data_IF_878249031041
#
_entry.id   IF_878249031041
#
_cell.length_a   1.000
_cell.length_b   1.000
_cell.length_c   1.000
_cell.angle_alpha   90.00
_cell.angle_beta   90.00
_cell.angle_gamma   90.00
#
_symmetry.space_group_name_H-M   'P 1'
#
loop_
_entity.id
_entity.type
_entity.pdbx_description
1 polymer ?
#
# COMPACT_ATOMS: atom_id res chain seq x y z
N UNK A 1 16.81 15.64 -19.83
CA UNK A 1 15.36 15.19 -19.29
C UNK A 1 15.22 14.29 -18.12
N UNK A 2 14.27 14.83 -17.35
CA UNK A 2 13.76 13.95 -16.15
C UNK A 2 13.16 12.47 -16.90
N UNK A 3 13.95 11.56 -16.28
CA UNK A 3 13.23 10.17 -17.56
C UNK A 3 12.03 10.05 -17.76
N UNK A 4 12.07 9.28 -18.47
CA UNK A 4 10.54 8.80 -19.48
C UNK A 4 9.79 7.96 -18.06
N UNK A 5 8.93 8.26 -17.52
CA UNK A 5 7.84 7.50 -16.66
C UNK A 5 7.95 6.17 -17.46
N UNK A 6 8.26 5.27 -16.48
CA UNK A 6 8.52 3.29 -17.19
C UNK A 6 6.87 2.88 -17.04
N UNK A 7 7.00 2.26 -17.94
CA UNK A 7 5.50 1.55 -18.84
C UNK A 7 4.01 2.72 -18.52
N UNK A 8 3.78 3.74 -19.53
CA UNK A 8 2.86 4.55 -19.21
C UNK A 8 1.69 4.27 -19.33
N UNK A 9 1.41 3.03 -20.46
CA UNK A 9 0.32 2.08 -20.37
C UNK A 9 -0.34 1.51 -18.81
N UNK A 10 0.20 1.18 -18.76
CA UNK A 10 0.29 0.58 -16.96
C UNK A 10 -0.18 1.48 -15.84
N UNK A 11 0.55 2.83 -16.08
CA UNK A 11 -0.08 3.77 -15.41
C UNK A 11 -0.92 4.91 -15.62
N UNK A 12 -1.49 4.54 -16.85
CA UNK A 12 -2.78 5.04 -16.96
C UNK A 12 -4.36 4.02 -16.77
N UNK A 13 -4.02 2.83 -16.82
CA UNK A 13 -5.29 1.90 -16.88
C UNK A 13 -4.70 1.14 -15.33
N UNK A 14 -3.49 0.55 -15.25
CA UNK A 14 -3.60 -0.21 -13.72
C UNK A 14 -3.46 0.68 -12.31
N UNK A 15 -2.77 1.67 -12.39
CA UNK A 15 -2.64 2.24 -11.32
C UNK A 15 -3.90 2.81 -10.96
N UNK A 16 -4.36 3.81 -12.38
CA UNK A 16 -5.49 4.50 -11.61
C UNK A 16 -6.44 3.87 -11.32
N UNK A 17 -7.23 2.36 -11.73
CA UNK A 17 -7.88 2.09 -11.61
C UNK A 17 -7.62 1.31 -10.23
N UNK A 18 -6.66 1.07 -9.76
CA UNK A 18 -6.13 0.42 -8.40
C UNK A 18 -6.29 1.66 -7.03
N UNK A 19 -5.70 3.06 -7.61
CA UNK A 19 -5.83 4.24 -6.98
C UNK A 19 -7.54 4.55 -6.37
N UNK A 20 -8.24 4.71 -7.76
CA UNK A 20 -9.89 4.63 -7.63
C UNK A 20 -10.41 3.54 -6.62
N UNK A 21 -10.43 2.93 -6.66
CA UNK A 21 -10.69 1.57 -5.46
C UNK A 21 -10.42 1.26 -4.30
N UNK A 22 -9.04 1.10 -4.25
CA UNK A 22 -8.59 1.74 -2.76
C UNK A 22 -8.83 2.73 -2.10
N UNK A 23 -8.95 3.85 -2.84
CA UNK A 23 -9.88 5.32 -2.49
C UNK A 23 -10.85 5.34 -2.38
N UNK A 24 -12.20 4.32 -2.63
CA UNK A 24 -13.02 4.12 -2.43
C UNK A 24 -13.34 3.45 -1.15
N UNK A 25 -12.81 2.39 -0.87
CA UNK A 25 -12.71 1.81 0.00
C UNK A 25 -12.77 2.26 1.35
N UNK A 26 -11.42 3.30 1.47
CA UNK A 26 -11.20 3.43 2.78
C UNK A 26 -12.27 5.72 2.95
N UNK A 27 -12.49 5.74 2.11
CA UNK A 27 -13.10 7.33 1.92
C UNK A 27 -13.87 7.40 3.05
N UNK A 28 -15.05 6.83 2.71
CA UNK A 28 -15.82 6.69 4.22
C UNK A 28 -15.41 6.29 5.67
N UNK A 29 -14.22 5.43 5.50
CA UNK A 29 -13.84 5.05 6.89
C UNK A 29 -13.12 6.55 7.62
N UNK A 30 -12.80 7.05 6.34
CA UNK A 30 -11.92 7.94 7.18
C UNK A 30 -12.53 9.70 7.43
N UNK A 31 -13.98 9.71 6.81
CA UNK A 31 -14.25 10.52 7.58
C UNK A 31 -15.14 10.11 8.81
N UNK A 32 -15.81 8.86 8.75
CA UNK A 32 -16.34 8.10 10.14
C UNK A 32 -15.82 7.76 11.40
N UNK A 33 -14.41 7.25 10.97
CA UNK A 33 -13.84 6.56 12.44
C UNK A 33 -13.53 7.67 13.47
N UNK A 34 -13.33 8.94 13.15
CA UNK A 34 -12.57 10.02 13.98
C UNK A 34 -13.37 10.54 14.99
N UNK A 35 -14.97 10.42 14.56
CA UNK A 35 -16.36 11.12 15.24
C UNK A 35 -16.44 9.61 15.99
N UNK A 36 -16.49 7.94 15.47
CA UNK A 36 -16.91 7.07 16.49
C UNK A 36 -15.78 7.35 17.27
N UNK A 37 -14.35 7.15 17.11
CA UNK A 37 -13.59 7.44 18.25
C UNK A 37 -13.78 7.90 19.07
N UNK A 38 -14.05 9.48 18.73
CA UNK A 38 -14.14 10.67 19.85
C UNK A 38 -15.42 10.44 20.47
N UNK A 39 -16.56 9.90 20.40
CA UNK A 39 -17.52 9.74 20.67
C UNK A 39 -17.53 8.01 21.93
N UNK A 40 -16.93 7.61 21.49
CA UNK A 40 -16.63 5.97 21.93
C UNK A 40 -15.70 6.45 23.76
N UNK A 41 -14.41 7.00 23.30
CA UNK A 41 -13.71 7.48 24.08
C UNK A 41 -14.41 8.41 24.99
N UNK A 42 -15.34 9.22 24.85
CA UNK A 42 -16.09 10.45 25.84
C UNK A 42 -17.41 8.65 26.31
N UNK A 43 -17.06 8.09 25.68
CA UNK A 43 -18.36 7.04 26.65
C UNK A 43 -17.73 6.03 27.59
N UNK A 44 -16.60 5.81 26.88
CA UNK A 44 -15.38 5.26 28.28
C UNK A 44 -15.29 5.64 29.36
N UNK A 45 -14.94 6.87 29.40
CA UNK A 45 -14.62 7.93 29.84
C UNK A 45 -15.98 8.21 31.16
N UNK A 46 -16.77 8.80 30.51
CA UNK A 46 -18.04 8.99 31.45
C UNK A 46 -18.49 7.27 32.44
N UNK A 47 -18.26 6.14 31.87
CA UNK A 47 -18.62 5.01 32.41
C UNK A 47 -17.80 4.34 33.68
N UNK A 48 -16.32 4.40 32.77
CA UNK A 48 -14.89 3.80 34.18
C UNK A 48 -14.20 4.72 34.80
N UNK A 49 -14.82 6.47 34.25
CA UNK A 49 -13.92 7.47 34.71
C UNK A 49 -12.37 7.63 33.68
N UNK A 50 -11.26 8.38 34.21
CA UNK A 50 -10.59 8.91 33.55
C UNK A 50 -9.09 7.64 32.94
N UNK A 51 -9.55 6.56 33.99
CA UNK A 51 -8.39 4.78 33.32
C UNK A 51 -9.05 4.37 32.18
N UNK A 52 -10.07 4.38 32.36
CA UNK A 52 -10.37 3.44 31.58
C UNK A 52 -9.89 3.85 30.06
N UNK A 53 -10.30 4.92 29.66
CA UNK A 53 -9.89 5.97 28.25
C UNK A 53 -8.29 5.42 28.23
N UNK A 54 -7.71 5.89 29.14
CA UNK A 54 -6.46 5.92 29.50
C UNK A 54 -5.36 4.31 28.95
N UNK A 55 -5.57 3.58 29.71
CA UNK A 55 -5.39 1.94 29.70
C UNK A 55 -5.50 1.27 28.12
N UNK A 56 -6.66 1.97 27.58
CA UNK A 56 -7.01 1.59 26.41
C UNK A 56 -6.20 2.39 25.23
N UNK A 57 -6.04 3.35 25.11
CA UNK A 57 -5.06 4.35 24.82
C UNK A 57 -3.92 3.90 24.63
N UNK A 58 -3.34 3.66 25.82
CA UNK A 58 -1.96 3.09 26.05
C UNK A 58 -1.61 1.67 25.65
N UNK A 59 -2.72 0.69 25.50
CA UNK A 59 -2.57 -0.65 24.56
C UNK A 59 -2.19 0.00 23.20
N UNK A 60 -3.24 0.83 22.48
CA UNK A 60 -3.09 0.95 21.38
C UNK A 60 -2.31 1.46 20.80
N UNK A 61 -1.52 2.62 21.76
CA UNK A 61 -0.20 2.89 21.41
C UNK A 61 0.81 1.12 21.63
N UNK A 62 0.98 0.75 22.32
CA UNK A 62 1.87 -0.30 22.49
C UNK A 62 1.36 -1.37 21.00
N UNK A 63 0.38 -1.80 21.10
CA UNK A 63 0.15 -2.85 19.77
C UNK A 63 0.26 -1.76 18.55
N UNK A 64 0.06 -0.47 18.34
CA UNK A 64 0.61 0.21 16.87
C UNK A 64 1.83 -0.02 16.69
N UNK A 65 2.78 0.26 17.72
CA UNK A 65 4.31 -0.26 17.96
C UNK A 65 4.98 -0.91 17.38
N UNK A 66 4.31 -2.32 18.44
CA UNK A 66 4.31 -3.76 17.95
C UNK A 66 3.90 -4.13 16.32
N UNK A 67 3.06 -3.79 16.35
CA UNK A 67 2.41 -3.68 14.38
C UNK A 67 3.57 -3.11 13.83
N UNK A 68 3.60 -2.06 13.75
CA UNK A 68 4.42 -1.14 12.96
C UNK A 68 5.97 -1.85 12.65
N UNK A 69 6.36 -2.78 13.82
CA UNK A 69 7.74 -2.79 13.89
C UNK A 69 7.54 -3.90 12.66
N UNK A 70 6.44 -5.17 13.43
CA UNK A 70 6.66 -6.31 12.42
C UNK A 70 6.15 -6.18 10.94
N UNK A 71 5.74 -5.05 10.72
CA UNK A 71 5.08 -4.44 9.29
C UNK A 71 5.92 -4.08 8.69
N UNK A 72 7.18 -3.42 8.95
CA UNK A 72 8.21 -2.99 8.34
C UNK A 72 8.74 -3.79 7.31
N UNK A 73 9.76 -4.88 8.29
CA UNK A 73 9.92 -6.34 7.06
C UNK A 73 9.32 -6.99 6.29
N UNK A 74 8.08 -7.08 6.49
CA UNK A 74 6.85 -7.64 5.17
C UNK A 74 7.07 -6.38 3.94
N UNK A 75 6.63 -5.24 4.03
CA UNK A 75 6.48 -4.76 3.32
C UNK A 75 7.85 -4.83 2.24
N UNK A 76 8.98 -4.97 2.30
CA UNK A 76 10.44 -5.10 2.00
C UNK A 76 10.13 -6.50 1.02
N UNK A 77 9.49 -7.38 2.16
CA UNK A 77 9.77 -9.20 1.27
C UNK A 77 8.45 -9.39 0.11
N UNK A 78 7.55 -8.24 0.46
CA UNK A 78 6.50 -7.92 -0.66
C UNK A 78 7.06 -7.64 -2.13
N UNK A 79 7.80 -6.03 -1.65
CA UNK A 79 8.42 -5.69 -2.95
C UNK A 79 9.25 -6.79 -3.52
N UNK A 80 10.04 -7.41 -2.79
CA UNK A 80 11.04 -8.13 -3.83
C UNK A 80 10.29 -9.01 -4.21
N UNK A 81 9.18 -9.86 -3.67
CA UNK A 81 8.45 -10.44 -4.44
C UNK A 81 7.73 -10.25 -6.03
N UNK A 82 7.29 -9.03 -5.84
CA UNK A 82 6.69 -8.73 -7.04
C UNK A 82 7.98 -8.24 -8.24
N UNK A 83 8.88 -8.10 -7.72
CA UNK A 83 10.25 -7.83 -8.47
C UNK A 83 10.44 -9.41 -9.10
N UNK A 84 10.18 -9.77 -8.24
CA UNK A 84 10.99 -11.33 -8.95
C UNK A 84 9.84 -12.03 -9.91
N UNK A 85 8.84 -12.44 -9.48
CA UNK A 85 7.48 -12.01 -9.64
C UNK A 85 7.20 -11.90 -11.04
N UNK A 86 7.50 -10.86 -11.53
CA UNK A 86 7.70 -10.02 -12.65
C UNK A 86 9.12 -10.68 -13.65
N UNK A 87 10.30 -10.50 -13.41
CA UNK A 87 11.38 -10.76 -13.80
C UNK A 87 11.14 -12.52 -14.40
N UNK A 88 10.44 -13.06 -13.72
CA UNK A 88 10.15 -14.51 -13.77
C UNK A 88 9.09 -14.51 -15.31
N UNK A 89 7.88 -13.79 -14.90
CA UNK A 89 7.11 -13.60 -16.13
C UNK A 89 7.78 -12.99 -17.39
N UNK A 90 8.61 -12.05 -17.09
CA UNK A 90 9.22 -11.62 -18.55
C UNK A 90 9.83 -12.70 -18.89
N UNK A 91 10.84 -13.11 -18.50
CA UNK A 91 11.34 -14.22 -19.36
C UNK A 91 10.57 -15.51 -19.56
N UNK A 92 9.20 -15.59 -18.96
CA UNK A 92 8.60 -16.55 -19.62
C UNK A 92 8.53 -16.31 -21.21
N UNK A 93 7.52 -14.91 -20.93
CA UNK A 93 7.56 -14.11 -22.11
C UNK A 93 8.18 -14.46 -23.02
N UNK A 94 9.83 -13.78 -23.00
CA UNK A 94 10.84 -14.01 -23.68
C UNK A 94 10.65 -15.21 -24.69
N UNK A 95 10.64 -16.50 -23.24
CA UNK A 95 10.69 -18.08 -24.27
C UNK A 95 9.98 -18.21 -24.64
N UNK A 96 8.82 -17.78 -25.14
CA UNK A 96 7.53 -17.49 -25.64
C UNK A 96 7.84 -16.74 -27.33
N UNK A 97 8.42 -16.01 -26.85
CA UNK A 97 8.33 -15.22 -27.77
C UNK A 97 10.00 -15.76 -28.98
N UNK A 98 10.53 -16.06 -28.11
CA UNK A 98 11.93 -16.73 -29.01
C UNK A 98 11.86 -18.60 -29.01
N UNK A 99 10.40 -18.73 -29.44
CA UNK A 99 10.32 -20.31 -28.97
C UNK A 99 11.16 -21.19 -30.43
N UNK A 100 10.98 -20.41 -31.54
CA UNK A 100 11.46 -20.64 -32.74
C UNK A 100 12.81 -21.05 -33.18
N UNK A 101 13.88 -19.70 -32.64
CA UNK A 101 15.44 -19.87 -31.91
C UNK A 101 15.69 -20.65 -30.80
N UNK A 102 15.01 -20.81 -30.00
CA UNK A 102 15.02 -22.01 -28.75
C UNK A 102 15.41 -23.26 -29.70
N UNK A 103 14.04 -23.42 -30.30
CA UNK A 103 13.67 -24.74 -30.55
C UNK A 103 14.97 -25.29 -31.79
N UNK A 104 15.43 -23.97 -32.66
CA UNK A 104 16.41 -24.63 -34.01
C UNK A 104 17.78 -24.92 -33.21
N UNK A 105 18.44 -24.17 -32.09
CA UNK A 105 19.24 -24.18 -31.13
C UNK A 105 19.12 -25.26 -30.24
N UNK A 106 18.45 -26.08 -30.34
CA UNK A 106 18.29 -27.07 -29.21
C UNK A 106 18.18 -26.82 -27.92
N UNK A 107 17.75 -25.73 -27.64
CA UNK A 107 18.70 -25.17 -26.32
C UNK A 107 16.98 -24.96 -25.02
N UNK A 108 16.74 -26.01 -25.02
CA UNK A 108 15.20 -25.83 -24.25
C UNK A 108 15.49 -26.19 -22.52
N UNK A 109 16.89 -27.28 -22.66
CA UNK A 109 16.71 -27.43 -21.70
C UNK A 109 17.83 -26.77 -20.65
N UNK A 110 18.34 -25.67 -21.43
CA UNK A 110 18.92 -24.75 -21.03
C UNK A 110 18.07 -23.35 -20.73
N UNK A 111 17.47 -23.42 -20.97
CA UNK A 111 16.09 -22.68 -20.97
C UNK A 111 15.32 -22.84 -19.43
N UNK A 112 15.22 -23.93 -19.75
CA UNK A 112 14.30 -24.50 -18.75
C UNK A 112 14.92 -24.39 -17.59
N UNK A 113 15.98 -24.52 -17.29
CA UNK A 113 17.11 -24.59 -16.58
C UNK A 113 16.81 -23.15 -15.80
N UNK A 114 17.38 -22.44 -16.52
CA UNK A 114 17.48 -21.12 -15.79
C UNK A 114 16.19 -20.11 -15.58
N UNK A 115 14.77 -21.07 -15.95
CA UNK A 115 13.85 -20.57 -15.55
C UNK A 115 13.65 -20.89 -14.40
N UNK A 116 13.79 -22.16 -14.21
CA UNK A 116 13.63 -22.96 -13.04
C UNK A 116 14.21 -22.18 -11.65
N UNK A 117 15.65 -21.82 -11.94
CA UNK A 117 16.89 -21.31 -10.99
C UNK A 117 15.64 -19.92 -10.63
N UNK A 118 15.17 -19.45 -11.47
CA UNK A 118 14.24 -17.70 -11.05
C UNK A 118 12.61 -18.27 -10.72
N UNK A 119 12.80 -19.44 -10.77
CA UNK A 119 11.13 -19.81 -9.92
C UNK A 119 11.57 -20.26 -8.61
N UNK A 120 12.60 -20.86 -8.52
CA UNK A 120 13.11 -21.02 -6.48
C UNK A 120 13.27 -20.24 -6.38
N UNK A 121 14.20 -19.05 -6.80
CA UNK A 121 14.25 -17.47 -5.78
C UNK A 121 12.81 -16.89 -5.40
N UNK A 122 12.02 -17.29 -6.35
CA UNK A 122 10.61 -16.80 -5.97
C UNK A 122 10.04 -17.40 -4.88
N UNK A 123 9.81 -18.73 -5.04
CA UNK A 123 9.12 -19.47 -4.00
C UNK A 123 10.20 -19.29 -3.00
N UNK A 124 11.53 -18.98 -2.71
CA UNK A 124 12.29 -19.07 -1.22
C UNK A 124 11.76 -17.87 -0.70
N UNK A 125 11.14 -16.21 -1.50
CA UNK A 125 11.02 -15.05 -0.97
C UNK A 125 9.56 -15.13 -0.85
N UNK A 126 8.50 -15.66 -1.34
CA UNK A 126 7.45 -15.65 -1.52
C UNK A 126 7.07 -16.81 0.15
N UNK A 127 7.65 -17.50 0.67
CA UNK A 127 7.87 -18.71 1.58
C UNK A 127 7.98 -17.75 2.73
N UNK A 128 9.24 -16.73 2.34
CA UNK A 128 9.77 -16.20 3.94
C UNK A 128 8.83 -14.93 3.94
N UNK A 129 8.08 -14.51 3.38
CA UNK A 129 6.72 -13.34 3.17
C UNK A 129 5.79 -13.94 3.61
N UNK A 130 5.63 -15.63 3.26
CA UNK A 130 4.40 -16.08 4.23
C UNK A 130 4.74 -16.26 5.41
N UNK A 131 5.52 -16.41 5.83
CA UNK A 131 5.40 -16.81 7.32
C UNK A 131 5.83 -15.51 8.31
N UNK A 132 6.95 -14.09 7.69
CA UNK A 132 6.77 -13.07 8.32
C UNK A 132 4.84 -12.17 7.97
N UNK A 133 4.47 -12.77 7.63
CA UNK A 133 3.09 -12.62 7.25
C UNK A 133 1.74 -13.11 8.32
N UNK A 134 2.65 -14.09 8.88
CA UNK A 134 2.03 -15.09 9.32
C UNK A 134 1.78 -14.45 10.75
N UNK A 135 3.41 -14.49 11.43
CA UNK A 135 3.72 -12.85 12.62
C UNK A 135 2.51 -11.94 12.94
N UNK A 136 2.70 -11.36 11.68
CA UNK A 136 1.86 -10.39 11.45
C UNK A 136 0.39 -10.20 12.04
N UNK A 137 -0.18 -11.75 11.00
CA UNK A 137 -1.79 -11.98 11.62
C UNK A 137 -1.37 -12.16 12.84
N UNK A 138 -0.86 -12.97 13.97
CA UNK A 138 -0.98 -13.43 14.98
C UNK A 138 -0.68 -12.16 15.92
N UNK A 139 -0.08 -11.06 15.41
CA UNK A 139 0.19 -9.94 16.54
C UNK A 139 -0.89 -9.23 16.17
N UNK A 140 -1.45 -8.62 14.91
CA UNK A 140 -2.71 -8.08 14.91
C UNK A 140 -4.33 -8.73 15.74
N UNK A 141 -3.92 -9.99 15.60
CA UNK A 141 -5.26 -11.14 15.75
C UNK A 141 -5.10 -10.92 17.02
N UNK A 142 -4.14 -11.14 17.88
CA UNK A 142 -3.84 -11.72 19.25
C UNK A 142 -3.46 -10.50 20.06
N UNK A 143 -3.42 -9.04 19.12
CA UNK A 143 -3.98 -7.79 19.86
C UNK A 143 -5.47 -7.56 20.00
N UNK A 144 -6.10 -7.61 18.95
CA UNK A 144 -8.04 -7.71 19.40
C UNK A 144 -8.22 -8.86 20.52
N UNK A 145 -7.51 -10.03 20.44
CA UNK A 145 -8.03 -10.71 21.62
C UNK A 145 -6.98 -10.03 22.88
N UNK A 146 -6.39 -9.98 23.12
CA UNK A 146 -6.08 -8.92 24.32
C UNK A 146 -6.41 -8.01 24.81
N UNK A 147 -6.76 -6.93 23.67
CA UNK A 147 -7.97 -6.10 23.82
C UNK A 147 -9.16 -6.04 24.60
N UNK A 148 -9.51 -7.17 24.07
CA UNK A 148 -10.78 -7.76 24.43
C UNK A 148 -11.40 -8.03 25.88
N UNK A 149 -9.73 -9.31 26.62
CA UNK A 149 -9.87 -9.53 27.59
C UNK A 149 -9.69 -8.48 28.75
N UNK A 150 -8.23 -7.12 28.26
CA UNK A 150 -8.48 -6.18 28.83
C UNK A 150 -9.89 -4.90 29.36
N UNK A 151 -10.67 -5.27 28.07
CA UNK A 151 -11.74 -4.81 28.21
C UNK A 151 -12.56 -5.06 29.75
N UNK A 152 -12.65 -6.47 29.94
CA UNK A 152 -13.36 -6.86 30.61
C UNK A 152 -12.21 -6.62 32.49
N UNK A 153 -11.32 -6.54 32.11
CA UNK A 153 -10.47 -6.39 33.42
C UNK A 153 -10.74 -4.88 33.80
N UNK A 154 -10.52 -3.83 32.99
CA UNK A 154 -11.16 -2.62 33.09
C UNK A 154 -12.32 -2.22 34.07
N UNK A 155 -13.42 -3.31 33.08
CA UNK A 155 -14.44 -2.68 34.45
C UNK A 155 -14.77 -3.71 35.49
N UNK A 156 -13.68 -4.42 35.79
CA UNK A 156 -13.43 -4.92 36.93
C UNK A 156 -13.09 -3.79 38.04
N UNK A 157 -12.23 -2.90 37.85
CA UNK A 157 -12.22 -1.44 39.07
C UNK A 157 -13.44 -0.98 39.21
N UNK A 158 -14.15 -0.48 38.93
CA UNK A 158 -15.02 0.44 39.12
C UNK A 158 -16.05 -0.81 39.89
N UNK A 159 -16.11 -2.19 39.47
CA UNK A 159 -17.52 -3.05 39.98
C UNK A 159 -16.32 -3.01 41.47
N UNK A 160 -15.25 -3.65 41.55
CA UNK A 160 -14.68 -3.80 43.00
C UNK A 160 -14.08 -2.68 43.58
N UNK A 161 -14.75 -1.73 43.44
CA UNK A 161 -14.61 0.15 43.90
C UNK A 161 -15.94 0.31 44.28
N UNK A 162 -17.22 -0.37 43.87
CA UNK A 162 -18.45 -0.21 44.60
C UNK A 162 -19.16 1.15 43.98
N UNK A 163 -18.76 1.47 42.55
CA UNK A 163 -19.47 2.28 41.77
C UNK A 163 -21.06 2.17 41.72
N UNK A 164 -20.81 0.68 40.97
CA UNK A 164 -22.46 0.29 41.04
C UNK A 164 -23.19 -0.48 42.41
N UNK A 165 -22.73 0.00 43.65
CA UNK A 165 -23.52 -1.13 44.85
C UNK A 165 -24.78 -0.31 44.89
N UNK A 166 -25.06 1.46 44.25
CA UNK A 166 -26.07 1.46 44.25
C UNK A 166 -26.89 1.59 43.37
N UNK A 167 -27.11 0.58 42.51
CA UNK A 167 -27.70 0.03 41.08
C UNK A 167 -28.32 -1.05 41.35
N UNK A 168 -29.77 -1.39 41.30
CA UNK A 168 -30.91 -2.41 41.40
C UNK A 168 -29.83 -3.57 40.93
N UNK A 169 -30.27 -5.10 41.30
CA UNK A 169 -29.48 -6.24 40.44
C UNK A 169 -29.91 -6.90 39.45
N UNK A 170 -31.31 -6.04 39.19
CA UNK A 170 -32.22 -6.23 37.92
C UNK A 170 -30.80 -5.45 36.64
N UNK A 171 -30.07 -4.40 37.17
CA UNK A 171 -29.87 -3.38 36.17
C UNK A 171 -28.18 -3.61 35.81
N UNK A 172 -27.77 -3.96 37.62
CA UNK A 172 -26.60 -4.15 37.07
C UNK A 172 -25.54 -4.72 35.89
N UNK A 173 -26.58 -6.14 35.50
CA UNK A 173 -25.86 -7.04 34.16
C UNK A 173 -26.52 -6.09 32.96
N UNK A 174 -26.95 -5.28 32.95
CA UNK A 174 -27.37 -4.45 31.75
C UNK A 174 -26.14 -3.54 31.53
N UNK A 175 -25.78 -2.77 32.74
CA UNK A 175 -25.21 -1.76 32.71
C UNK A 175 -23.36 -2.30 32.39
N UNK A 176 -23.48 -3.40 32.86
CA UNK A 176 -21.75 -4.17 33.13
C UNK A 176 -21.91 -4.33 31.64
N UNK A 177 -22.41 -5.19 30.77
CA UNK A 177 -22.70 -5.63 29.57
C UNK A 177 -22.98 -4.59 28.67
N UNK A 178 -23.32 -3.31 28.53
CA UNK A 178 -23.27 -2.30 28.02
C UNK A 178 -22.05 -1.36 27.73
N UNK A 179 -21.43 -1.39 28.90
CA UNK A 179 -19.88 -1.07 29.10
C UNK A 179 -19.12 -1.92 28.73
N UNK A 180 -19.42 -2.93 28.66
CA UNK A 180 -17.96 -3.47 28.19
C UNK A 180 -18.11 -3.49 26.40
N UNK A 181 -19.20 -3.72 26.12
CA UNK A 181 -19.81 -3.30 24.22
C UNK A 181 -18.86 -2.54 23.97
N UNK A 182 -19.09 -1.15 25.08
CA UNK A 182 -18.33 0.02 24.78
C UNK A 182 -16.69 0.17 24.39
N UNK A 183 -16.09 -0.16 25.12
CA UNK A 183 -14.90 -0.49 25.47
C UNK A 183 -14.96 -1.74 24.12
N UNK A 184 -15.07 -2.68 24.08
CA UNK A 184 -14.59 -3.22 23.13
C UNK A 184 -14.98 -2.72 21.55
N UNK A 185 -15.79 -1.91 21.04
CA UNK A 185 -16.21 -1.56 20.20
C UNK A 185 -15.00 -0.51 19.77
N UNK A 186 -14.72 0.47 20.94
CA UNK A 186 -13.43 1.18 20.78
C UNK A 186 -11.92 0.72 20.51
N UNK A 187 -11.78 -0.46 21.04
CA UNK A 187 -10.38 -0.78 20.81
C UNK A 187 -10.71 -1.91 19.63
N UNK A 188 -11.98 -2.06 18.80
CA UNK A 188 -11.96 -2.69 17.12
C UNK A 188 -11.73 -1.31 16.51
N UNK A 189 -12.29 0.06 16.88
CA UNK A 189 -12.31 1.33 16.18
C UNK A 189 -10.69 1.15 16.27
N UNK A 190 -10.09 1.20 17.01
CA UNK A 190 -8.59 1.22 16.79
C UNK A 190 -8.29 0.15 16.28
N UNK A 191 -8.35 -0.82 15.59
CA UNK A 191 -7.82 -2.10 15.10
C UNK A 191 -8.17 -1.60 13.20
N UNK A 192 -8.96 -1.19 13.40
CA UNK A 192 -9.61 -0.65 12.15
C UNK A 192 -8.87 1.04 11.67
N UNK A 193 -8.76 1.60 12.73
CA UNK A 193 -7.48 2.39 12.66
C UNK A 193 -6.25 2.53 11.86
N UNK A 194 -5.65 1.10 12.37
CA UNK A 194 -4.87 0.44 11.66
C UNK A 194 -4.99 -0.18 10.05
N UNK A 195 -5.70 -0.65 9.98
CA UNK A 195 -6.66 -1.19 8.37
C UNK A 195 -6.58 0.00 7.68
N UNK A 196 -6.87 1.51 8.52
CA UNK A 196 -6.95 2.20 7.50
C UNK A 196 -5.56 2.82 7.16
N UNK A 197 -5.25 2.65 7.95
CA UNK A 197 -3.18 3.50 7.65
C UNK A 197 -2.34 2.90 6.65
N UNK A 198 -3.09 1.19 6.18
CA UNK A 198 -2.69 0.15 5.29
C UNK A 198 -3.00 0.89 4.05
N UNK A 199 -4.42 1.26 4.31
CA UNK A 199 -5.11 1.31 2.86
C UNK A 199 -4.79 2.82 2.76
N UNK A 200 -4.08 3.71 3.47
CA UNK A 200 -3.74 5.28 3.06
C UNK A 200 -2.73 5.02 1.80
N UNK A 201 -1.67 3.88 2.79
CA UNK A 201 -0.38 3.88 2.07
C UNK A 201 -0.25 4.01 0.90
N UNK A 202 -1.56 2.63 0.45
CA UNK A 202 -1.27 1.95 -0.95
C UNK A 202 -2.39 3.40 -1.71
N UNK A 203 -3.21 4.35 -0.75
CA UNK A 203 -3.99 5.29 -2.03
C UNK A 203 -2.95 5.92 -2.16
N UNK A 204 -1.96 6.55 -0.89
CA UNK A 204 -0.69 7.34 -1.17
C UNK A 204 0.41 6.65 -2.43
N UNK A 205 0.68 5.60 -1.98
CA UNK A 205 1.79 5.05 -3.30
C UNK A 205 1.28 5.21 -4.64
N UNK A 206 -0.21 5.00 -5.51
CA UNK A 206 -0.71 4.66 -6.72
C UNK A 206 -0.89 6.03 -6.98
N UNK A 207 -1.40 6.92 -5.99
CA UNK A 207 -1.21 8.34 -6.25
C UNK A 207 -0.35 8.98 -6.59
N UNK A 208 0.68 8.56 -6.31
CA UNK A 208 2.46 9.07 -6.32
C UNK A 208 3.00 8.84 -7.70
N UNK A 209 2.35 7.49 -8.26
CA UNK A 209 2.83 7.33 -9.44
C UNK A 209 1.69 7.65 -10.54
N UNK A 210 0.69 7.52 -10.40
CA UNK A 210 -0.45 8.55 -11.29
C UNK A 210 -0.14 10.46 -11.35
N UNK A 211 0.43 10.51 -10.06
CA UNK A 211 0.61 11.64 -10.07
C UNK A 211 2.25 12.48 -10.95
N UNK A 212 3.19 11.99 -10.79
CA UNK A 212 4.20 11.48 -11.57
C UNK A 212 4.28 11.48 -12.81
N UNK A 213 3.39 11.10 -13.43
CA UNK A 213 3.27 11.19 -14.91
C UNK A 213 2.31 12.01 -15.09
N UNK A 214 1.64 12.52 -14.45
CA UNK A 214 0.64 13.44 -14.83
C UNK A 214 1.27 14.89 -14.91
N UNK A 215 2.46 15.22 -14.42
CA UNK A 215 3.24 16.07 -13.55
C UNK A 215 4.42 15.77 -15.22
N UNK A 216 4.97 14.62 -15.59
CA UNK A 216 5.28 14.42 -16.90
C UNK A 216 5.12 15.22 -18.22
N UNK A 217 3.06 14.70 -18.13
CA UNK A 217 2.88 15.49 -19.36
C UNK A 217 2.41 16.44 -19.23
N UNK A 218 2.20 17.59 -18.57
CA UNK A 218 2.10 18.72 -18.12
C UNK A 218 3.05 19.36 -18.53
N UNK A 219 3.79 18.73 -18.61
CA UNK A 219 5.56 19.58 -18.39
C UNK A 219 6.03 19.44 -20.14
N UNK A 220 5.36 17.96 -20.62
CA UNK A 220 5.83 18.08 -22.44
C UNK A 220 4.50 19.23 -23.28
N UNK A 221 3.12 19.24 -22.19
CA UNK A 221 2.35 19.84 -22.81
C UNK A 221 2.36 21.68 -22.79
N UNK A 222 2.96 22.16 -21.92
CA UNK A 222 3.57 23.42 -21.74
C UNK A 222 4.67 23.53 -22.26
N UNK A 223 5.68 23.31 -23.47
CA UNK A 223 6.29 23.30 -24.13
C UNK A 223 5.45 23.87 -25.75
N UNK A 224 5.33 25.16 -25.63
CA UNK A 224 4.20 25.96 -26.81
C UNK A 224 5.00 25.71 -27.88
N UNK A 225 4.39 24.58 -28.75
CA UNK A 225 5.27 25.06 -30.47
C UNK A 225 4.96 26.70 -30.35
N UNK A 226 6.20 27.10 -30.79
CA UNK A 226 6.43 29.06 -31.20
C UNK A 226 6.49 28.24 -32.70
N UNK A 227 5.22 27.85 -33.40
CA UNK A 227 5.49 27.92 -34.64
C UNK A 227 4.60 28.52 -35.11
N UNK A 228 5.50 29.29 -35.46
CA UNK A 228 5.32 30.81 -36.56
C UNK A 228 4.91 29.59 -37.52
N UNK A 229 4.19 29.61 -37.84
CA UNK A 229 3.25 29.02 -39.63
C UNK A 229 3.59 30.13 -40.33
N UNK A 230 4.75 30.06 -41.03
CA UNK A 230 4.71 30.80 -42.17
C UNK A 230 4.69 29.45 -43.44
N UNK A 231 3.11 29.57 -44.02
CA UNK A 231 3.00 28.10 -45.20
C UNK A 231 4.01 29.12 -46.29
N UNK A 232 5.33 28.26 -46.48
CA UNK A 232 6.02 27.66 -47.36
C UNK A 232 6.14 26.72 -48.28
N UNK A 233 5.31 26.93 -49.29
CA UNK A 233 4.65 26.22 -50.19
C UNK A 233 5.27 24.96 -50.94
N UNK A 234 6.87 24.69 -50.61
CA UNK A 234 7.59 23.95 -50.61
C UNK A 234 7.74 22.94 -49.87
N UNK A 235 7.83 21.72 -49.40
CA UNK A 235 8.20 20.87 -49.08
C UNK A 235 9.64 19.97 -48.68
N UNK A 236 10.59 20.98 -48.52
CA UNK A 236 11.62 21.02 -48.46
C UNK A 236 12.08 21.15 -46.48
N UNK A 237 12.52 20.14 -45.85
CA UNK A 237 12.97 20.63 -44.45
C UNK A 237 14.36 20.60 -44.55
N UNK A 238 14.83 21.63 -44.41
CA UNK A 238 16.34 21.97 -44.45
C UNK A 238 16.84 22.09 -43.34
N UNK A 239 17.82 21.17 -42.78
CA UNK A 239 18.46 20.97 -41.22
C UNK A 239 20.15 21.64 -41.19
N UNK A 240 19.79 22.83 -40.58
CA UNK A 240 21.16 23.72 -40.20
C UNK A 240 21.80 23.42 -39.06
N UNK A 241 22.93 23.24 -38.90
CA UNK A 241 23.56 22.46 -38.21
C UNK A 241 23.46 20.94 -36.90
N UNK A 242 22.30 20.58 -37.72
CA UNK A 242 21.73 19.67 -36.48
C UNK A 242 23.03 18.42 -36.64
N UNK A 243 22.55 17.85 -35.15
CA UNK A 243 23.54 16.95 -34.60
C UNK A 243 22.54 15.85 -33.47
N UNK A 244 22.05 14.69 -34.51
CA UNK A 244 21.27 13.83 -34.19
C UNK A 244 21.93 12.33 -33.06
N UNK A 245 21.41 12.76 -32.00
CA UNK A 245 22.24 11.57 -30.96
C UNK A 245 20.90 10.70 -30.53
N UNK A 246 21.11 9.35 -29.86
CA UNK A 246 20.10 8.77 -29.07
C UNK A 246 20.07 9.42 -27.73
N UNK A 247 19.05 8.96 -27.56
CA UNK A 247 18.77 9.85 -25.91
C UNK A 247 19.93 9.22 -24.66
N UNK A 248 19.76 7.94 -25.06
CA UNK A 248 20.31 6.78 -24.05
C UNK A 248 21.89 6.44 -24.33
N UNK A 249 22.26 7.06 -25.64
CA UNK A 249 23.66 6.07 -26.06
C UNK A 249 24.01 8.06 -26.17
N UNK A 250 25.28 7.53 -25.57
CA UNK A 250 26.19 9.37 -26.22
C UNK A 250 26.93 9.50 -27.81
N UNK A 251 26.58 7.96 -28.25
CA UNK A 251 26.32 8.05 -29.92
C UNK A 251 25.75 9.00 -30.77
N UNK A 252 26.52 9.74 -31.42
CA UNK A 252 25.79 10.86 -32.34
C UNK A 252 25.63 9.80 -33.62
N UNK A 253 24.38 9.77 -34.24
CA UNK A 253 23.70 8.77 -35.59
C UNK A 253 24.14 10.04 -36.84
N UNK A 254 23.93 11.25 -36.64
CA UNK A 254 24.19 11.90 -37.83
C UNK A 254 24.17 13.33 -37.22
N UNK A 255 25.68 13.83 -38.39
CA UNK A 255 26.01 15.42 -37.85
C UNK A 255 26.13 16.20 -38.96
N UNK A 256 25.23 17.08 -39.52
CA UNK A 256 24.80 17.69 -40.22
C UNK A 256 25.71 19.24 -39.79
N UNK A 257 27.24 18.93 -41.11
CA UNK A 257 27.99 20.55 -40.86
C UNK A 257 27.55 21.07 -41.78
N UNK A 258 27.01 21.92 -41.70
CA UNK A 258 26.58 22.78 -43.26
C UNK A 258 27.35 24.25 -43.29
#
# INVERSE_FOLDING_TARGET
MPDSPDNPDQRISQDTDKMCLEFSKIFAQIIVCPFTIVYYIWQTWSRTGYYGPLIVIGLFMLSTLLNKFLMSPVVNYVYQNEKLEGHYRFSLMQTRVRAESIAFYRSGLNERDKNSKKLENLIEVQRNLFFRRIFLNISINGSDYIGSIISYLILGVPIFAGFYDNTPQSDLAAQISSSSFVIMYLINQFTKLIDLAEGASNVVGTAHRVGEFYEYLSKMDTKPSQMSTNQHENSVVEFHEATLAIPDSNRILIKVIL
#
